data_IF_559009266935
#
_entry.id   IF_559009266935
#
_cell.length_a   1.000
_cell.length_b   1.000
_cell.length_c   1.000
_cell.angle_alpha   90.00
_cell.angle_beta   90.00
_cell.angle_gamma   90.00
#
_symmetry.space_group_name_H-M   'P 1'
#
loop_
_entity.id
_entity.type
_entity.pdbx_description
1 polymer ?
#
# COMPACT_ATOMS: atom_id res chain seq x y z
N UNK A 1 67.52 70.18 25.08
CA UNK A 1 67.22 69.90 23.16
C UNK A 1 67.37 68.46 23.29
N UNK A 2 66.21 67.98 22.52
CA UNK A 2 65.03 68.05 21.94
C UNK A 2 64.10 67.13 22.33
N UNK A 3 62.28 67.37 22.05
CA UNK A 3 61.38 66.44 22.77
C UNK A 3 61.08 65.84 21.63
N UNK A 4 60.26 64.91 21.33
CA UNK A 4 59.18 64.44 20.90
C UNK A 4 58.96 62.56 20.60
N UNK A 5 58.02 62.04 20.80
CA UNK A 5 56.63 61.43 21.25
C UNK A 5 56.36 60.49 19.91
N UNK A 6 55.89 59.49 20.34
CA UNK A 6 54.84 58.34 19.73
C UNK A 6 55.31 57.86 18.42
N UNK A 7 54.80 56.40 18.67
CA UNK A 7 53.86 55.80 17.69
C UNK A 7 54.13 54.52 18.03
N UNK A 8 52.64 53.92 19.04
CA UNK A 8 52.55 52.00 18.75
C UNK A 8 51.40 52.17 17.99
N UNK A 9 51.56 51.37 17.43
CA UNK A 9 50.66 50.07 16.11
C UNK A 9 51.70 48.71 16.56
N UNK A 10 50.43 47.82 16.85
CA UNK A 10 49.13 47.96 16.36
C UNK A 10 49.26 46.96 15.23
N UNK A 11 49.83 45.59 15.09
CA UNK A 11 48.91 44.72 13.99
C UNK A 11 47.57 43.83 14.50
N UNK A 12 46.91 44.33 14.44
CA UNK A 12 45.66 43.30 14.41
C UNK A 12 45.57 42.31 13.81
N UNK A 13 45.46 40.75 14.42
CA UNK A 13 45.18 39.84 14.02
C UNK A 13 43.22 39.75 13.04
N UNK A 14 42.97 39.85 12.03
CA UNK A 14 42.25 39.61 10.88
C UNK A 14 41.99 38.12 10.12
N UNK A 15 41.85 37.01 10.98
CA UNK A 15 41.78 35.31 10.36
C UNK A 15 39.83 36.34 10.26
N UNK A 16 39.82 36.56 8.62
CA UNK A 16 38.49 36.22 7.99
C UNK A 16 38.62 34.65 7.88
N UNK A 17 37.65 34.66 9.24
CA UNK A 17 36.94 33.12 8.65
C UNK A 17 35.15 33.31 7.63
N UNK A 18 35.31 32.79 6.53
CA UNK A 18 34.50 32.49 5.41
C UNK A 18 33.63 31.85 6.00
N UNK A 19 32.42 32.77 6.58
CA UNK A 19 31.19 32.05 7.07
C UNK A 19 30.23 31.71 5.53
N UNK A 20 30.96 30.54 5.30
CA UNK A 20 29.82 29.41 4.25
C UNK A 20 28.24 29.99 4.41
N UNK A 21 27.45 30.65 3.65
CA UNK A 21 26.18 30.65 3.39
C UNK A 21 25.67 29.12 3.17
N UNK A 22 25.69 28.30 4.25
CA UNK A 22 25.31 26.91 4.06
C UNK A 22 23.67 27.04 4.55
N UNK A 23 23.05 27.44 3.49
CA UNK A 23 21.24 27.50 3.31
C UNK A 23 20.94 27.76 1.86
N UNK A 24 21.32 26.67 0.69
CA UNK A 24 20.32 27.01 -0.55
C UNK A 24 18.93 26.11 -0.06
N UNK A 25 17.92 26.97 0.86
CA UNK A 25 16.88 26.58 0.64
C UNK A 25 16.50 26.06 -0.78
N UNK A 26 16.61 24.44 -1.14
CA UNK A 26 16.08 23.84 -2.42
C UNK A 26 14.72 24.70 -2.46
N UNK A 27 14.44 25.17 -3.92
CA UNK A 27 13.26 25.38 -4.15
C UNK A 27 12.06 24.43 -3.45
N UNK A 28 11.30 25.31 -3.02
CA UNK A 28 10.49 24.09 -1.75
C UNK A 28 9.77 23.09 -2.22
N UNK A 29 10.39 21.67 -1.86
CA UNK A 29 10.39 20.44 -1.89
C UNK A 29 9.31 20.23 -0.93
N UNK A 30 7.80 20.55 -1.09
CA UNK A 30 6.86 19.52 -0.71
C UNK A 30 6.91 18.58 -0.15
N UNK A 31 7.60 17.85 1.08
CA UNK A 31 7.20 16.77 1.35
C UNK A 31 6.02 15.61 1.71
N UNK A 32 4.93 16.71 2.03
CA UNK A 32 3.47 16.32 1.88
C UNK A 32 3.21 16.30 0.69
N UNK A 33 3.88 16.66 -0.55
CA UNK A 33 3.24 16.78 -1.86
C UNK A 33 4.36 15.28 -2.38
N UNK A 34 5.05 15.41 -2.24
CA UNK A 34 6.50 13.65 -2.26
C UNK A 34 5.15 12.53 -1.34
N UNK A 35 5.11 12.72 -0.64
CA UNK A 35 4.16 11.44 0.24
C UNK A 35 3.25 11.08 -0.80
N UNK A 36 2.19 12.08 -0.79
CA UNK A 36 0.82 12.01 -1.72
C UNK A 36 1.22 11.67 -3.31
N UNK A 37 2.42 11.97 -3.83
CA UNK A 37 2.81 11.27 -4.85
C UNK A 37 3.15 9.87 -4.98
N UNK A 38 4.25 9.47 -3.94
CA UNK A 38 4.67 8.34 -3.43
C UNK A 38 3.35 7.06 -3.81
N UNK A 39 2.62 7.58 -2.32
CA UNK A 39 1.42 6.95 -2.47
C UNK A 39 0.86 6.75 -3.46
N UNK A 40 0.68 7.73 -4.33
CA UNK A 40 -0.14 7.38 -5.77
C UNK A 40 0.45 6.82 -7.01
N UNK A 41 1.59 7.09 -7.06
CA UNK A 41 2.15 5.95 -7.74
C UNK A 41 2.29 4.11 -7.28
N UNK A 42 2.77 4.06 -6.02
CA UNK A 42 2.21 2.88 -5.14
C UNK A 42 0.96 2.11 -5.61
N UNK A 43 -0.15 2.73 -5.35
CA UNK A 43 -1.10 2.57 -5.81
C UNK A 43 -0.91 1.90 -7.16
N UNK A 44 -1.18 3.00 -7.97
CA UNK A 44 -1.77 2.71 -9.90
C UNK A 44 -1.08 1.70 -9.31
N UNK A 45 0.44 1.47 -9.71
CA UNK A 45 0.91 -0.01 -10.11
C UNK A 45 0.38 -1.28 -9.27
N UNK A 46 0.62 -1.20 -8.28
CA UNK A 46 -0.66 -1.99 -7.33
C UNK A 46 -2.15 -2.41 -8.44
N UNK A 47 -3.06 -1.70 -8.38
CA UNK A 47 -4.19 -1.73 -8.48
C UNK A 47 -3.67 -2.08 -10.32
N UNK A 48 -2.74 -1.47 -10.92
CA UNK A 48 -2.78 -2.07 -12.45
C UNK A 48 -2.84 -3.62 -12.24
N UNK A 49 -1.82 -4.00 -11.36
CA UNK A 49 -1.54 -5.31 -11.09
C UNK A 49 -2.81 -6.22 -11.02
N UNK A 50 -3.12 -5.79 -9.73
CA UNK A 50 -4.61 -6.45 -8.98
C UNK A 50 -5.89 -6.76 -10.00
N UNK A 51 -5.98 -5.20 -10.66
CA UNK A 51 -6.94 -5.23 -11.29
C UNK A 51 -7.06 -6.71 -13.26
N UNK A 52 -5.61 -6.92 -13.21
CA UNK A 52 -5.38 -7.82 -14.55
C UNK A 52 -6.61 -9.47 -14.06
N UNK A 53 -7.10 -9.45 -15.48
CA UNK A 53 -7.46 -11.39 -14.89
C UNK A 53 -5.89 -12.07 -14.33
N UNK A 54 -7.15 -12.61 -13.16
CA UNK A 54 -6.42 -12.81 -12.03
C UNK A 54 -4.92 -12.40 -11.61
N UNK A 55 -5.10 -11.05 -11.80
CA UNK A 55 -3.95 -10.67 -10.21
C UNK A 55 -3.38 -11.03 -9.27
N UNK A 56 -5.12 -11.35 -8.46
CA UNK A 56 -4.85 -11.90 -6.89
C UNK A 56 -4.77 -12.80 -7.24
N UNK A 57 -4.55 -14.04 -7.83
CA UNK A 57 -4.21 -15.43 -8.20
C UNK A 57 -2.90 -15.50 -8.57
N UNK A 58 -2.77 -14.61 -9.57
CA UNK A 58 -1.27 -14.81 -9.79
C UNK A 58 -0.03 -14.13 -8.79
N UNK A 59 -0.75 -13.19 -8.24
CA UNK A 59 0.34 -12.65 -7.32
C UNK A 59 0.85 -13.41 -6.06
N UNK A 60 2.28 -13.24 -5.64
CA UNK A 60 2.92 -13.83 -4.56
C UNK A 60 2.55 -12.47 -3.73
N UNK A 61 2.26 -11.80 -3.39
CA UNK A 61 2.26 -10.90 -2.46
C UNK A 61 0.63 -10.63 -2.16
N UNK A 62 -0.32 -10.84 -3.07
CA UNK A 62 -2.20 -10.18 -3.00
C UNK A 62 -2.64 -11.70 -3.47
N UNK A 63 -2.38 -12.81 -3.20
CA UNK A 63 -3.30 -14.00 -3.59
C UNK A 63 -4.04 -14.30 -1.93
N UNK A 64 -5.37 -14.16 -2.19
CA UNK A 64 -5.99 -14.52 -0.83
C UNK A 64 -7.08 -16.14 -0.92
N UNK A 65 -6.24 -16.71 0.22
CA UNK A 65 -6.88 -18.30 0.79
C UNK A 65 -8.03 -18.31 1.03
N UNK A 66 -8.45 -19.65 0.64
CA UNK A 66 -10.21 -20.07 0.99
C UNK A 66 -10.33 -19.99 2.19
N UNK A 67 -11.40 -18.72 2.57
CA UNK A 67 -12.01 -19.09 3.85
C UNK A 67 -12.08 -20.84 4.17
N UNK A 68 -12.45 -20.81 5.80
CA UNK A 68 -12.37 -21.68 6.16
C UNK A 68 -13.81 -22.55 6.35
N UNK A 69 -14.76 -21.59 6.08
CA UNK A 69 -16.41 -21.46 5.66
C UNK A 69 -16.59 -22.31 4.65
N UNK A 70 -15.91 -21.91 3.51
CA UNK A 70 -15.96 -22.31 2.06
C UNK A 70 -15.38 -23.58 2.02
N UNK A 71 -13.82 -24.32 3.11
CA UNK A 71 -13.46 -25.09 2.97
C UNK A 71 -13.50 -26.55 3.75
N UNK A 72 -14.98 -26.40 4.28
CA UNK A 72 -15.83 -28.04 4.81
C UNK A 72 -14.89 -28.39 6.01
N UNK A 73 -14.35 -26.89 7.08
CA UNK A 73 -13.81 -27.04 8.48
C UNK A 73 -14.71 -28.03 9.24
N UNK A 74 -15.92 -28.41 9.02
CA UNK A 74 -16.49 -29.41 10.24
C UNK A 74 -16.30 -30.67 9.37
N UNK A 75 -15.74 -31.51 10.12
CA UNK A 75 -15.63 -32.95 9.52
C UNK A 75 -16.80 -33.50 10.18
N UNK A 76 -17.84 -33.86 9.28
CA UNK A 76 -18.67 -34.93 9.40
C UNK A 76 -19.71 -35.83 8.41
N UNK A 77 -19.03 -35.62 7.08
CA UNK A 77 -19.58 -36.30 5.88
C UNK A 77 -18.71 -36.33 4.43
N UNK A 78 -19.35 -37.38 3.51
CA UNK A 78 -18.09 -37.23 2.59
C UNK A 78 -18.28 -36.45 1.67
N UNK A 79 -18.73 -35.77 1.84
CA UNK A 79 -19.12 -33.71 1.28
C UNK A 79 -18.09 -33.00 1.54
N UNK A 80 -17.65 -33.38 2.72
CA UNK A 80 -16.76 -32.19 3.67
C UNK A 80 -15.61 -32.87 2.87
N UNK A 81 -15.05 -34.42 2.30
CA UNK A 81 -14.01 -34.95 1.96
C UNK A 81 -14.16 -34.15 0.55
N UNK A 82 -15.24 -34.44 0.04
CA UNK A 82 -15.03 -33.84 -1.71
C UNK A 82 -15.15 -32.24 -1.89
N UNK A 83 -15.20 -31.63 -0.62
CA UNK A 83 -14.67 -30.03 -0.73
C UNK A 83 -13.56 -29.91 -0.51
N UNK A 84 -12.86 -30.66 0.44
CA UNK A 84 -11.20 -30.75 1.11
C UNK A 84 -10.28 -31.32 -0.54
N UNK A 85 -10.84 -31.85 -1.53
CA UNK A 85 -10.68 -32.59 -2.59
C UNK A 85 -9.86 -31.34 -3.59
N UNK A 86 -8.27 -31.32 -3.91
CA UNK A 86 -7.94 -30.70 -4.88
C UNK A 86 -8.30 -29.86 -5.89
N UNK A 87 -9.21 -30.37 -6.69
CA UNK A 87 -9.60 -29.64 -8.03
C UNK A 87 -10.95 -28.96 -7.36
N UNK A 88 -11.08 -28.84 -6.30
CA UNK A 88 -12.66 -28.03 -5.72
C UNK A 88 -12.02 -26.90 -5.40
N UNK A 89 -11.21 -27.36 -4.20
CA UNK A 89 -10.14 -26.17 -3.64
C UNK A 89 -9.58 -25.22 -4.39
N UNK A 90 -9.09 -25.90 -5.82
CA UNK A 90 -8.33 -25.04 -7.20
C UNK A 90 -9.44 -24.17 -7.09
N UNK A 91 -10.44 -24.73 -7.49
CA UNK A 91 -11.25 -24.00 -8.36
C UNK A 91 -12.04 -22.69 -7.33
N UNK A 92 -12.47 -22.70 -6.44
CA UNK A 92 -12.72 -22.27 -4.72
C UNK A 92 -11.34 -20.97 -4.38
N UNK A 93 -10.36 -21.37 -4.52
CA UNK A 93 -9.07 -20.50 -4.73
C UNK A 93 -9.48 -19.82 -5.81
N UNK A 94 -9.53 -20.21 -7.08
CA UNK A 94 -9.73 -18.96 -8.24
C UNK A 94 -10.53 -18.24 -8.54
N UNK A 95 -11.59 -18.70 -7.78
CA UNK A 95 -13.19 -17.87 -7.72
C UNK A 95 -12.91 -16.82 -6.41
N UNK A 96 -12.61 -16.92 -4.78
CA UNK A 96 -12.25 -16.30 -3.90
C UNK A 96 -11.23 -14.89 -4.49
N UNK A 97 -10.41 -15.27 -5.39
CA UNK A 97 -9.09 -14.18 -5.87
C UNK A 97 -10.16 -13.70 -6.71
N UNK A 98 -10.67 -14.10 -7.86
CA UNK A 98 -11.92 -13.43 -9.02
C UNK A 98 -12.61 -12.30 -8.33
N UNK A 99 -13.10 -12.71 -6.91
CA UNK A 99 -13.69 -12.23 -6.39
C UNK A 99 -13.05 -10.95 -5.73
N UNK A 100 -11.95 -11.18 -4.97
CA UNK A 100 -11.35 -9.82 -4.75
C UNK A 100 -10.68 -8.72 -5.82
N UNK A 101 -10.67 -9.16 -7.50
CA UNK A 101 -10.57 -8.81 -7.96
C UNK A 101 -12.07 -7.27 -8.37
N UNK A 102 -12.82 -7.95 -8.40
CA UNK A 102 -14.22 -7.21 -8.33
C UNK A 102 -14.14 -5.74 -7.22
N UNK A 103 -13.42 -6.37 -5.83
CA UNK A 103 -13.79 -5.80 -4.61
C UNK A 103 -12.56 -4.42 -5.02
N UNK A 104 -11.54 -4.84 -5.85
CA UNK A 104 -10.55 -4.35 -6.46
C UNK A 104 -10.98 -2.81 -7.21
N UNK A 105 -12.08 -3.42 -8.07
CA UNK A 105 -12.50 -2.34 -9.06
C UNK A 105 -13.12 -1.51 -7.95
N UNK A 106 -13.71 -1.32 -6.78
CA UNK A 106 -14.34 -0.73 -6.47
C UNK A 106 -13.20 0.43 -5.25
N UNK A 107 -12.47 -0.40 -5.27
CA UNK A 107 -11.44 0.25 -4.09
C UNK A 107 -10.95 1.23 -4.74
N UNK A 108 -10.25 0.85 -6.20
CA UNK A 108 -9.15 1.90 -6.85
C UNK A 108 -9.75 3.42 -6.54
N UNK A 109 -10.72 3.87 -6.84
CA UNK A 109 -11.54 5.36 -6.87
C UNK A 109 -11.41 5.80 -5.11
N UNK A 110 -11.74 4.79 -4.23
CA UNK A 110 -11.92 5.40 -2.86
C UNK A 110 -10.11 5.44 -2.01
N UNK A 111 -9.52 4.93 -2.65
CA UNK A 111 -7.54 4.97 -2.45
C UNK A 111 -7.43 6.38 -3.10
N UNK A 112 -7.75 6.25 -4.11
CA UNK A 112 -7.06 7.50 -5.05
C UNK A 112 -7.78 9.15 -4.41
N UNK A 113 -9.07 8.97 -4.01
CA UNK A 113 -9.66 10.60 -3.83
C UNK A 113 -8.67 10.76 -2.25
N UNK A 114 -8.97 9.34 -1.29
CA UNK A 114 -8.05 9.19 0.03
C UNK A 114 -6.54 9.70 -0.63
N UNK A 115 -5.78 9.68 -0.89
CA UNK A 115 -4.83 10.00 -1.11
C UNK A 115 -4.69 11.60 -1.86
N UNK A 116 -5.55 11.85 -2.67
CA UNK A 116 -5.77 13.24 -2.83
C UNK A 116 -6.03 14.25 -1.99
N UNK A 117 -6.84 14.01 -1.25
CA UNK A 117 -7.61 14.52 0.37
C UNK A 117 -6.85 14.27 1.48
N UNK A 118 -6.34 13.08 1.95
CA UNK A 118 -5.50 13.41 3.13
C UNK A 118 -4.45 14.49 3.29
N UNK A 119 -4.69 14.71 4.62
CA UNK A 119 -3.77 15.44 5.64
C UNK A 119 -2.76 14.73 5.85
N UNK A 120 -1.39 15.54 6.44
CA UNK A 120 -0.11 14.44 6.41
C UNK A 120 0.59 15.97 7.27
N UNK A 121 0.23 15.22 8.82
CA UNK A 121 0.88 15.98 9.91
C UNK A 121 2.06 16.17 10.05
N UNK A 122 3.09 14.82 9.70
CA UNK A 122 4.23 15.05 9.73
C UNK A 122 4.82 14.23 8.33
N UNK A 123 4.93 14.95 7.28
CA UNK A 123 5.47 14.38 6.31
C UNK A 123 7.12 14.03 6.11
N UNK A 124 7.52 14.45 7.00
CA UNK A 124 9.23 14.31 6.89
C UNK A 124 9.19 12.66 7.81
N UNK A 125 8.38 12.17 8.80
CA UNK A 125 8.40 11.40 9.53
C UNK A 125 8.19 9.96 8.87
N UNK A 126 7.02 10.50 7.58
CA UNK A 126 6.78 9.57 7.05
C UNK A 126 8.31 9.28 5.40
N UNK A 127 8.25 10.03 5.25
CA UNK A 127 9.50 10.10 4.38
C UNK A 127 10.79 9.68 4.81
N UNK A 128 11.14 10.11 6.37
CA UNK A 128 12.21 9.31 6.63
C UNK A 128 11.90 7.73 7.40
N UNK A 129 10.69 7.52 7.22
CA UNK A 129 10.42 5.98 8.02
C UNK A 129 10.53 5.00 7.65
N UNK A 130 10.30 3.74 7.99
CA UNK A 130 10.29 2.43 7.66
C UNK A 130 9.82 2.09 5.81
N UNK A 131 9.95 1.05 5.40
CA UNK A 131 9.70 0.81 3.91
C UNK A 131 8.32 1.06 3.35
N UNK A 132 7.57 1.03 4.35
CA UNK A 132 6.16 1.00 4.16
C UNK A 132 5.48 2.15 4.70
N UNK A 133 5.94 3.09 5.32
CA UNK A 133 5.27 4.33 6.34
C UNK A 133 4.31 5.04 5.96
N UNK A 134 4.07 5.03 4.28
CA UNK A 134 3.21 5.72 4.02
C UNK A 134 1.72 5.30 3.53
N UNK A 135 2.00 3.95 3.18
CA UNK A 135 0.76 2.46 3.49
C UNK A 135 0.29 2.57 4.60
N UNK A 136 1.07 2.32 5.92
CA UNK A 136 0.83 2.29 7.03
C UNK A 136 -0.11 3.55 7.05
N UNK A 137 -0.16 5.00 6.91
CA UNK A 137 -0.60 6.16 7.20
C UNK A 137 -2.21 5.82 6.12
N UNK A 138 -1.62 5.51 4.47
CA UNK A 138 -3.04 5.30 3.90
C UNK A 138 -4.12 4.75 4.80
N UNK A 139 -3.44 2.99 5.36
CA UNK A 139 -4.18 1.73 5.58
C UNK A 139 -4.77 3.10 7.57
N UNK A 140 -4.41 3.89 7.83
CA UNK A 140 -5.20 4.48 9.03
C UNK A 140 -5.75 5.38 8.19
N UNK A 141 -6.28 6.22 7.63
CA UNK A 141 -6.89 7.12 6.62
C UNK A 141 -7.98 6.55 6.39
N UNK A 142 -7.97 5.37 6.01
CA UNK A 142 -9.38 4.70 4.74
C UNK A 142 -9.79 3.88 6.26
N UNK A 143 -9.21 3.46 7.21
CA UNK A 143 -9.90 2.43 8.05
C UNK A 143 -10.76 1.27 7.70
N UNK A 144 -12.23 1.49 8.14
CA UNK A 144 -13.17 0.73 7.56
C UNK A 144 -13.98 0.85 6.39
N UNK A 145 -13.57 1.92 6.16
CA UNK A 145 -14.33 2.77 4.74
C UNK A 145 -13.60 1.68 3.27
N UNK A 146 -12.24 1.42 3.13
CA UNK A 146 -12.63 0.31 2.04
C UNK A 146 -13.28 -1.19 2.07
N UNK A 147 -13.25 -1.47 3.37
CA UNK A 147 -13.58 -2.64 3.29
C UNK A 147 -15.16 -2.67 3.10
N UNK A 148 -15.72 -1.78 3.58
CA UNK A 148 -17.49 -1.23 2.98
C UNK A 148 -17.47 -0.72 1.59
N UNK A 149 -16.51 -0.39 1.26
CA UNK A 149 -16.44 -0.11 -0.41
C UNK A 149 -16.35 -1.27 -1.15
N UNK A 150 -15.90 -2.05 -0.52
CA UNK A 150 -15.39 -3.61 -1.83
C UNK A 150 -16.21 -4.66 -1.32
N UNK A 151 -17.17 -4.81 -0.15
CA UNK A 151 -17.92 -5.49 0.10
C UNK A 151 -18.95 -6.07 -0.97
N UNK A 152 -19.87 -4.86 -1.58
CA UNK A 152 -20.86 -5.74 -2.79
C UNK A 152 -20.01 -6.05 -3.89
N UNK A 153 -18.89 -5.17 -4.25
CA UNK A 153 -17.96 -6.39 -5.84
C UNK A 153 -17.48 -7.19 -5.16
N UNK A 154 -16.96 -7.98 -3.86
CA UNK A 154 -17.16 -9.24 -3.77
C UNK A 154 -17.92 -10.14 -3.42
N UNK A 155 -18.95 -9.90 -2.57
CA UNK A 155 -20.47 -10.26 -2.75
C UNK A 155 -20.61 -11.07 -3.97
N UNK A 156 -20.33 -9.73 -5.15
CA UNK A 156 -21.24 -9.94 -6.34
C UNK A 156 -20.42 -11.22 -7.10
N UNK A 157 -18.68 -10.92 -7.08
CA UNK A 157 -18.05 -11.61 -7.96
C UNK A 157 -17.84 -13.36 -6.87
N UNK A 158 -18.13 -13.29 -5.53
CA UNK A 158 -18.43 -14.40 -5.00
C UNK A 158 -19.68 -15.02 -5.50
N UNK A 159 -20.98 -14.78 -5.98
CA UNK A 159 -22.28 -14.90 -6.27
C UNK A 159 -21.70 -15.77 -7.96
N UNK A 160 -20.57 -15.15 -8.20
CA UNK A 160 -20.98 -15.19 -9.84
C UNK A 160 -19.92 -17.07 -9.77
N UNK A 161 -19.83 -17.70 -8.45
CA UNK A 161 -19.61 -18.88 -8.48
C UNK A 161 -19.84 -20.04 -9.11
N UNK A 162 -19.26 -20.77 -10.15
CA UNK A 162 -19.11 -21.63 -11.00
C UNK A 162 -20.95 -22.67 -10.34
N UNK A 163 -21.38 -22.91 -11.49
CA UNK A 163 -22.76 -23.34 -10.96
C UNK A 163 -22.90 -24.85 -10.39
N UNK A 164 -21.84 -25.61 -11.14
CA UNK A 164 -21.46 -26.94 -10.37
C UNK A 164 -21.01 -26.86 -8.83
N UNK A 165 -19.75 -26.24 -8.44
CA UNK A 165 -19.22 -25.47 -6.89
C UNK A 165 -20.34 -25.04 -6.23
N UNK A 166 -21.21 -24.22 -6.62
CA UNK A 166 -22.28 -23.69 -5.98
C UNK A 166 -23.67 -24.68 -5.43
N UNK A 167 -23.62 -25.36 -6.38
CA UNK A 167 -24.83 -27.05 -6.46
C UNK A 167 -24.11 -27.95 -5.02
N UNK A 168 -22.98 -28.13 -5.38
CA UNK A 168 -22.15 -29.24 -4.40
C UNK A 168 -22.33 -28.10 -2.80
N UNK A 169 -21.91 -27.10 -3.04
CA UNK A 169 -22.03 -26.44 -1.28
C UNK A 169 -23.05 -26.29 -1.06
N UNK A 170 -24.11 -25.40 -1.78
CA UNK A 170 -25.11 -25.71 -1.46
C UNK A 170 -26.48 -26.88 -1.03
N UNK A 171 -25.72 -27.96 -1.76
CA UNK A 171 -26.29 -29.36 -1.45
C UNK A 171 -25.91 -30.00 0.06
N UNK A 172 -24.97 -29.00 0.39
CA UNK A 172 -24.23 -30.30 2.24
C UNK A 172 -23.87 -29.22 2.71
N UNK A 173 -24.23 -27.69 2.98
CA UNK A 173 -23.88 -26.62 3.79
C UNK A 173 -25.55 -26.30 3.91
N UNK A 174 -26.38 -26.80 4.72
CA UNK A 174 -26.91 -26.57 5.77
C UNK A 174 -26.64 -25.40 7.03
N UNK A 175 -26.97 -24.22 5.77
CA UNK A 175 -26.72 -22.58 6.73
C UNK A 175 -25.37 -22.15 6.20
N UNK A 176 -25.29 -22.54 5.16
CA UNK A 176 -23.62 -21.13 4.44
C UNK A 176 -24.03 -19.61 4.98
N UNK A 177 -23.56 -19.17 5.61
CA UNK A 177 -23.35 -17.63 6.39
C UNK A 177 -22.57 -17.29 5.02
N UNK A 178 -23.20 -16.70 3.66
CA UNK A 178 -22.36 -16.02 2.60
C UNK A 178 -22.14 -14.89 2.89
N UNK A 179 -23.21 -14.05 4.10
CA UNK A 179 -22.62 -12.97 4.37
C UNK A 179 -21.35 -12.77 5.42
N UNK A 180 -20.72 -13.91 6.09
CA UNK A 180 -19.76 -13.79 6.70
C UNK A 180 -18.30 -14.45 5.64
N UNK A 181 -18.74 -15.31 5.17
CA UNK A 181 -17.99 -15.26 3.39
C UNK A 181 -17.34 -13.98 3.21
N UNK A 182 -18.46 -13.50 2.54
CA UNK A 182 -18.37 -12.29 1.87
C UNK A 182 -17.46 -11.46 2.94
N UNK A 183 -17.66 -11.30 3.86
CA UNK A 183 -16.91 -10.33 4.87
C UNK A 183 -15.51 -10.51 4.99
N UNK A 184 -15.08 -12.36 5.20
CA UNK A 184 -13.95 -12.44 5.41
C UNK A 184 -13.39 -12.01 4.02
N UNK A 185 -13.84 -12.73 2.72
CA UNK A 185 -13.34 -12.28 2.06
C UNK A 185 -12.60 -11.07 1.34
N UNK A 186 -13.38 -10.26 2.04
CA UNK A 186 -13.41 -8.24 2.09
C UNK A 186 -12.23 -8.48 2.76
N UNK A 187 -12.32 -8.86 4.10
CA UNK A 187 -11.05 -8.40 5.30
C UNK A 187 -9.68 -8.83 4.60
N UNK A 188 -9.52 -10.05 4.09
CA UNK A 188 -7.96 -10.69 3.36
C UNK A 188 -8.17 -9.78 2.03
N UNK A 189 -9.03 -9.27 1.34
CA UNK A 189 -8.69 -8.68 0.12
C UNK A 189 -8.58 -7.21 0.48
N UNK A 190 -8.84 -6.76 1.13
CA UNK A 190 -8.67 -5.24 1.97
C UNK A 190 -6.66 -5.22 2.46
N UNK A 191 -6.62 -6.44 3.29
CA UNK A 191 -5.17 -6.59 3.48
C UNK A 191 -4.38 -6.79 2.28
N UNK A 192 -4.50 -7.60 1.61
CA UNK A 192 -4.11 -7.57 0.46
C UNK A 192 -3.69 -6.55 -0.45
N UNK A 193 -4.62 -5.83 -0.76
CA UNK A 193 -4.54 -4.25 -1.41
C UNK A 193 -3.32 -3.75 -0.37
N UNK A 194 -3.11 -3.53 1.10
CA UNK A 194 -2.81 -2.62 1.38
C UNK A 194 -0.82 -3.25 1.10
N UNK A 195 -1.06 -4.54 1.26
CA UNK A 195 0.22 -5.53 1.05
C UNK A 195 0.97 -4.81 -0.26
N UNK A 196 0.45 -5.12 -0.98
CA UNK A 196 0.80 -4.66 -2.98
C UNK A 196 1.52 -3.52 -2.45
N UNK A 197 0.14 -2.52 -2.16
CA UNK A 197 0.41 -0.76 -1.67
C UNK A 197 2.02 -0.81 -1.60
N UNK A 198 2.46 -1.23 -0.27
CA UNK A 198 3.30 -0.99 0.60
C UNK A 198 4.63 -2.08 0.02
N UNK A 199 4.23 -3.10 -0.80
CA UNK A 199 5.83 -3.66 -1.96
C UNK A 199 6.00 -2.85 -2.92
N UNK A 200 5.10 -1.68 -3.59
CA UNK A 200 5.57 -0.84 -4.78
C UNK A 200 5.88 0.31 -3.83
N UNK A 201 5.30 0.95 -2.58
CA UNK A 201 6.10 1.43 -2.13
C UNK A 201 7.85 1.50 -1.52
N UNK A 202 7.38 0.32 -0.84
CA UNK A 202 9.11 -0.55 -0.88
C UNK A 202 10.05 -0.43 -2.22
N UNK A 203 9.81 -0.68 -3.10
CA UNK A 203 10.25 -0.69 -4.53
C UNK A 203 10.71 0.53 -4.78
N UNK A 204 10.01 1.13 -5.11
CA UNK A 204 10.01 2.82 -5.38
C UNK A 204 10.87 3.34 -4.45
N UNK A 205 11.06 3.36 -2.79
CA UNK A 205 11.99 3.69 -1.90
C UNK A 205 13.42 3.01 -2.35
N UNK A 206 13.57 1.38 -2.73
CA UNK A 206 14.57 1.02 -3.08
C UNK A 206 15.51 1.70 -4.52
N UNK A 207 14.21 1.99 -5.37
CA UNK A 207 15.32 2.26 -6.44
C UNK A 207 13.98 4.15 -7.13
N UNK A 208 14.30 5.09 -5.98
CA UNK A 208 13.57 6.34 -6.62
C UNK A 208 13.91 6.80 -8.10
N UNK A 209 15.06 6.56 -9.05
CA UNK A 209 15.05 6.89 -10.11
C UNK A 209 13.95 6.11 -11.01
N UNK A 210 13.55 4.87 -10.65
CA UNK A 210 12.97 4.35 -11.84
C UNK A 210 11.75 4.76 -11.76
N UNK A 211 10.76 6.17 -10.71
CA UNK A 211 9.99 6.77 -11.04
C UNK A 211 10.01 7.84 -11.98
N UNK A 212 11.30 7.89 -12.75
CA UNK A 212 11.30 9.39 -13.24
C UNK A 212 10.70 10.57 -12.81
N UNK A 213 10.21 10.60 -11.56
CA UNK A 213 9.43 12.07 -10.75
C UNK A 213 10.98 12.81 -10.24
N UNK A 214 11.13 14.11 -10.56
CA UNK A 214 11.68 15.09 -9.77
C UNK A 214 11.74 15.12 -8.23
N UNK A 215 10.27 15.47 -7.94
CA UNK A 215 9.95 15.26 -6.69
C UNK A 215 10.73 14.36 -5.57
N UNK A 216 9.82 12.52 -6.32
CA UNK A 216 10.47 11.29 -5.77
C UNK A 216 11.72 11.44 -5.49
N UNK A 217 12.21 11.66 -6.96
CA UNK A 217 13.99 10.83 -6.90
C UNK A 217 14.58 11.87 -5.82
N UNK A 218 14.31 13.84 -5.58
CA UNK A 218 14.96 14.22 -4.63
C UNK A 218 14.62 13.90 -3.21
N UNK A 219 13.35 13.83 -3.06
CA UNK A 219 12.96 13.49 -1.81
C UNK A 219 13.87 12.30 -0.94
N UNK A 220 13.37 11.15 -1.91
CA UNK A 220 14.12 10.03 -1.36
C UNK A 220 15.64 9.73 -2.00
N UNK A 221 16.20 10.61 -2.96
CA UNK A 221 17.53 10.18 -3.01
C UNK A 221 18.22 10.95 -2.17
N UNK A 222 18.25 12.14 -1.46
CA UNK A 222 18.84 12.69 -0.20
C UNK A 222 19.41 11.55 0.71
N UNK A 223 18.70 10.67 1.52
CA UNK A 223 18.46 9.72 2.09
C UNK A 223 19.68 8.53 1.99
N UNK A 224 20.32 8.43 0.72
CA UNK A 224 21.32 7.63 -0.02
C UNK A 224 22.87 8.37 0.21
N UNK A 225 22.82 9.66 0.40
CA UNK A 225 24.07 9.95 0.09
C UNK A 225 24.72 9.86 1.11
N UNK A 226 24.60 9.39 2.43
CA UNK A 226 25.23 9.48 3.30
C UNK A 226 25.21 8.25 4.06
#
# INVERSE_FOLDING_TARGET
MDYHRRSVLGFGAAATLLALPGCSSLPGLSLTEAVKRLLTLSAQNAFAELMQPNGFFDSQVARISVPDSLGGSRVTSIATALLRSKPIQDRLLLQVNRAAEKGAELAAPIVADTIRNMSIADAAAIINGGPRAATSLLQRQLGDTLVDRMLPGIGNGLRLFDNEIINLVLAQATNVDFSSISRDVTAKASTAIYRSIGAQEEAIRANPQATNDPLLMAVLGVGKAF
#
